data_IF_140765300118
#
_entry.id   IF_140765300118
#
_cell.length_a   1.000
_cell.length_b   1.000
_cell.length_c   1.000
_cell.angle_alpha   90.00
_cell.angle_beta   90.00
_cell.angle_gamma   90.00
#
_symmetry.space_group_name_H-M   'P 1'
#
loop_
_entity.id
_entity.type
_entity.pdbx_description
1 polymer ?
#
# COMPACT_ATOMS: atom_id res chain seq x y z
N UNK A 1 -16.96 5.05 15.65
CA UNK A 1 -15.83 4.85 15.71
C UNK A 1 -14.60 5.46 14.53
N UNK A 2 -13.59 6.30 14.35
CA UNK A 2 -13.01 7.01 13.22
C UNK A 2 -12.43 5.71 12.85
N UNK A 3 -12.12 5.56 11.44
CA UNK A 3 -11.57 4.61 10.62
C UNK A 3 -10.20 4.38 11.41
N UNK A 4 -9.47 3.52 10.82
CA UNK A 4 -7.91 2.63 11.18
C UNK A 4 -6.65 3.97 11.01
N UNK A 5 -7.08 4.54 10.04
CA UNK A 5 -6.20 6.29 10.07
C UNK A 5 -6.83 6.73 10.27
N UNK A 6 -7.44 7.64 11.40
CA UNK A 6 -8.40 8.83 11.10
C UNK A 6 -9.44 9.34 10.92
N UNK A 7 -9.67 8.71 9.30
CA UNK A 7 -11.13 8.76 8.91
C UNK A 7 -12.07 8.29 9.18
N UNK A 8 -12.78 9.04 8.78
CA UNK A 8 -14.45 8.32 9.25
C UNK A 8 -15.06 7.33 9.14
N UNK A 9 -15.50 6.63 9.89
CA UNK A 9 -15.94 5.23 9.52
C UNK A 9 -16.38 4.54 8.74
N UNK A 10 -16.02 4.14 7.17
CA UNK A 10 -16.56 3.27 6.24
C UNK A 10 -16.00 4.03 5.20
N UNK A 11 -15.15 5.08 5.44
CA UNK A 11 -14.69 6.43 4.33
C UNK A 11 -13.27 5.78 3.84
N UNK A 12 -13.13 6.95 3.26
CA UNK A 12 -11.41 6.61 2.34
C UNK A 12 -10.77 6.94 3.72
N UNK A 13 -9.33 6.25 4.09
CA UNK A 13 -8.62 7.02 4.83
C UNK A 13 -7.80 7.49 3.60
N UNK A 14 -6.90 8.80 4.36
CA UNK A 14 -5.96 9.89 3.12
C UNK A 14 -4.61 9.85 3.61
N UNK A 15 -3.55 10.23 3.76
CA UNK A 15 -2.60 10.14 3.39
C UNK A 15 -1.52 9.23 4.39
N UNK A 16 -0.44 9.39 4.57
CA UNK A 16 0.46 8.25 5.41
C UNK A 16 -0.51 7.62 6.59
N UNK A 17 -0.92 6.21 6.31
CA UNK A 17 -1.08 5.36 7.17
C UNK A 17 -0.56 4.40 8.24
N UNK A 18 0.48 4.29 9.15
CA UNK A 18 1.11 3.24 9.72
C UNK A 18 0.44 1.98 10.05
N UNK A 19 -1.08 1.98 9.35
CA UNK A 19 -1.00 0.42 9.75
C UNK A 19 -2.09 0.24 8.40
N UNK A 20 -3.10 -0.46 8.16
CA UNK A 20 -4.30 -0.65 7.63
C UNK A 20 -5.44 0.14 7.00
N UNK A 21 -5.26 0.75 5.99
CA UNK A 21 -6.24 1.98 5.98
C UNK A 21 -7.45 1.44 5.08
N UNK A 22 -8.44 2.21 4.62
CA UNK A 22 -9.17 1.98 3.43
C UNK A 22 -8.83 2.62 2.70
N UNK A 23 -8.60 2.08 1.14
CA UNK A 23 -8.39 1.93 0.03
C UNK A 23 -8.91 3.39 0.02
N UNK A 24 -7.87 4.70 -0.47
CA UNK A 24 -8.74 5.74 -1.05
C UNK A 24 -9.07 6.25 -2.15
N UNK A 25 -10.47 4.86 -3.28
CA UNK A 25 -10.56 4.50 -4.40
C UNK A 25 -11.11 5.93 -4.55
N UNK A 26 -12.00 7.12 -4.46
CA UNK A 26 -12.58 8.46 -4.63
C UNK A 26 -11.55 9.32 -5.23
N UNK A 27 -10.48 9.55 -4.04
CA UNK A 27 -9.24 10.42 -4.52
C UNK A 27 -8.48 9.46 -5.71
N UNK A 28 -8.36 8.36 -5.77
CA UNK A 28 -7.82 7.57 -7.53
C UNK A 28 -8.44 7.61 -8.43
N UNK A 29 -9.79 7.82 -8.30
CA UNK A 29 -10.41 8.04 -9.56
C UNK A 29 -11.42 6.72 -9.53
N UNK A 30 -11.26 5.81 -9.04
CA UNK A 30 -11.46 4.36 -9.12
C UNK A 30 -12.90 4.35 -9.05
N UNK A 31 -14.12 3.78 -9.82
CA UNK A 31 -15.44 3.89 -9.96
C UNK A 31 -15.83 3.11 -8.31
N UNK A 32 -15.33 1.95 -7.62
CA UNK A 32 -16.04 1.83 -6.35
C UNK A 32 -14.96 1.21 -5.60
N UNK A 33 -14.68 1.05 -4.17
CA UNK A 33 -14.01 0.83 -3.10
C UNK A 33 -14.31 -0.54 -2.69
N UNK A 34 -15.26 -1.41 -3.17
CA UNK A 34 -15.10 -2.18 -2.65
C UNK A 34 -15.28 -3.71 -3.53
N UNK A 35 -14.82 -5.37 -3.19
CA UNK A 35 -14.94 -5.79 -3.31
C UNK A 35 -15.99 -6.93 -4.20
N UNK A 36 -16.41 -7.74 -4.82
CA UNK A 36 -17.48 -8.58 -4.87
C UNK A 36 -18.22 -8.97 -4.11
N UNK A 37 -18.05 -9.25 -2.50
CA UNK A 37 -18.42 -9.21 -1.47
C UNK A 37 -19.16 -8.31 -0.76
N UNK A 38 -18.65 -6.81 -1.15
CA UNK A 38 -19.10 -5.68 -0.44
C UNK A 38 -18.26 -4.97 0.72
N UNK A 39 -17.32 -5.98 0.39
CA UNK A 39 -16.25 -5.41 1.63
C UNK A 39 -15.30 -4.34 1.17
N UNK A 40 -15.15 -3.06 1.72
CA UNK A 40 -14.15 -2.15 1.61
C UNK A 40 -12.38 -2.96 1.41
N UNK A 41 -12.05 -2.37 0.21
CA UNK A 41 -10.42 -2.24 0.38
C UNK A 41 -9.88 -1.80 1.22
N UNK A 42 -8.55 -2.71 1.61
CA UNK A 42 -7.91 -1.90 3.13
C UNK A 42 -6.52 -2.25 1.68
N UNK A 43 -5.58 -1.03 2.56
CA UNK A 43 -4.01 -1.20 1.67
C UNK A 43 -3.44 -1.00 3.09
N UNK A 44 -2.05 -0.76 3.19
CA UNK A 44 -0.65 -0.35 3.61
C UNK A 44 0.43 0.01 2.28
N UNK A 45 0.42 1.33 2.95
CA UNK A 45 1.83 1.72 2.15
C UNK A 45 3.20 1.41 2.68
N UNK A 46 4.12 1.37 2.57
CA UNK A 46 5.42 1.55 3.29
C UNK A 46 5.41 3.03 3.79
N UNK A 47 6.14 3.46 5.03
CA UNK A 47 5.72 4.82 5.00
C UNK A 47 6.59 5.74 4.26
N UNK A 48 7.94 5.22 4.17
CA UNK A 48 9.14 5.74 3.13
C UNK A 48 8.06 6.39 1.57
N UNK A 49 7.36 5.82 1.26
CA UNK A 49 6.58 5.99 -0.38
C UNK A 49 5.56 6.57 0.50
N UNK A 50 5.02 6.95 1.17
CA UNK A 50 3.54 7.69 1.67
C UNK A 50 4.10 9.05 2.01
N UNK A 51 5.60 9.34 1.86
CA UNK A 51 5.81 11.18 2.40
C UNK A 51 6.21 11.51 0.65
N UNK A 52 5.67 13.44 1.27
CA UNK A 52 5.83 13.91 -0.05
C UNK A 52 7.13 13.69 -0.51
N UNK A 53 7.47 13.57 -1.69
CA UNK A 53 8.70 12.79 -2.55
C UNK A 53 9.34 11.56 -2.48
N UNK A 54 8.37 10.58 -1.97
CA UNK A 54 8.89 9.57 -1.36
C UNK A 54 9.49 8.70 -2.75
N UNK A 55 8.87 8.87 -3.69
CA UNK A 55 9.23 8.15 -5.31
C UNK A 55 10.49 9.04 -5.69
N UNK A 56 11.10 9.73 -5.32
CA UNK A 56 12.16 10.32 -6.00
C UNK A 56 13.77 9.88 -5.33
N UNK A 57 13.10 9.54 -4.29
CA UNK A 57 14.72 8.73 -3.20
C UNK A 57 15.09 7.36 -3.47
N UNK A 58 14.52 6.39 -4.31
CA UNK A 58 14.53 5.00 -4.36
C UNK A 58 14.43 4.49 -2.40
N UNK A 59 13.01 5.04 -1.93
CA UNK A 59 12.98 4.56 -0.32
C UNK A 59 13.02 2.92 -0.79
N UNK A 60 13.43 2.74 0.62
CA UNK A 60 13.41 0.88 1.40
C UNK A 60 12.10 0.68 1.70
N UNK A 61 11.31 -0.65 0.66
CA UNK A 61 10.33 -0.72 1.05
C UNK A 61 10.27 -1.63 2.21
N UNK A 62 9.16 -1.30 3.51
CA UNK A 62 9.21 -2.00 4.76
C UNK A 62 7.90 -3.07 4.90
N UNK A 63 6.95 -3.14 4.45
CA UNK A 63 5.98 -3.97 4.66
C UNK A 63 6.65 -5.19 4.03
N UNK A 64 6.52 -6.15 5.13
CA UNK A 64 6.70 -7.81 5.06
C UNK A 64 5.65 -8.79 4.18
N UNK A 65 5.77 -8.88 2.67
CA UNK A 65 4.90 -10.06 2.38
C UNK A 65 5.28 -11.46 2.68
N UNK A 66 4.46 -12.21 3.38
CA UNK A 66 4.10 -13.50 3.72
C UNK A 66 3.38 -14.50 3.38
N UNK A 67 4.01 -15.60 2.18
CA UNK A 67 3.24 -16.37 1.75
C UNK A 67 2.73 -16.98 2.74
N UNK A 68 1.56 -17.96 1.93
CA UNK A 68 1.16 -18.98 3.23
C UNK A 68 1.04 -20.22 2.05
N UNK A 69 1.10 -21.67 2.66
CA UNK A 69 2.04 -21.93 3.73
C UNK A 69 3.83 -20.98 3.74
N UNK A 70 3.48 -20.54 4.88
CA UNK A 70 4.84 -19.83 5.32
C UNK A 70 5.90 -21.05 5.20
N UNK A 71 7.36 -21.35 4.20
CA UNK A 71 8.29 -22.02 4.10
C UNK A 71 9.41 -22.27 5.12
N UNK A 72 9.60 -23.29 5.54
CA UNK A 72 10.54 -23.23 6.65
C UNK A 72 11.83 -22.55 6.63
N UNK A 73 11.95 -22.32 5.20
CA UNK A 73 13.38 -21.21 4.69
C UNK A 73 12.78 -19.78 4.21
N UNK A 74 11.92 -19.32 4.44
CA UNK A 74 11.49 -17.77 4.09
C UNK A 74 12.42 -16.85 4.20
N UNK A 75 12.87 -15.96 3.19
CA UNK A 75 13.32 -14.55 3.88
C UNK A 75 11.94 -13.92 3.54
N UNK A 76 11.82 -13.08 3.79
CA UNK A 76 10.80 -12.25 3.90
C UNK A 76 11.40 -11.35 2.83
N UNK A 77 9.99 -10.75 1.78
CA UNK A 77 9.99 -9.94 0.53
C UNK A 77 9.75 -8.66 1.22
N UNK A 78 10.06 -7.42 0.97
CA UNK A 78 9.39 -6.42 1.28
C UNK A 78 9.01 -5.80 0.44
N UNK A 79 7.58 -5.02 0.39
CA UNK A 79 6.88 -4.33 -0.63
C UNK A 79 6.32 -3.12 -0.16
N UNK A 80 6.73 -2.09 -1.35
CA UNK A 80 6.23 -0.50 -0.97
C UNK A 80 4.41 -0.73 0.00
N UNK A 81 3.66 -1.07 -1.17
CA UNK A 81 2.02 -1.60 -0.99
C UNK A 81 1.81 -2.74 -1.11
N UNK A 82 0.47 -2.94 -0.38
CA UNK A 82 -0.25 -4.18 -0.85
C UNK A 82 -1.67 -3.51 -0.80
N UNK A 83 -2.51 -4.34 -1.43
CA UNK A 83 -3.95 -4.29 -1.07
C UNK A 83 -4.57 -5.53 -0.98
N UNK A 84 -5.89 -5.64 -0.20
CA UNK A 84 -6.39 -6.39 0.55
C UNK A 84 -7.90 -6.19 0.35
N UNK A 85 -8.34 -8.07 0.17
CA UNK A 85 -9.57 -8.11 -0.16
C UNK A 85 -10.04 -8.52 0.58
N UNK A 86 -11.06 -8.84 1.61
CA UNK A 86 -10.97 -9.49 2.71
C UNK A 86 -12.49 -10.81 2.23
N UNK A 87 -12.42 -11.07 1.02
CA UNK A 87 -13.39 -12.36 0.63
C UNK A 87 -14.59 -12.41 1.17
N UNK A 88 -15.49 -13.50 1.34
CA UNK A 88 -16.50 -13.43 1.46
C UNK A 88 -16.96 -13.64 2.82
N UNK A 89 -15.85 -13.93 3.75
CA UNK A 89 -16.46 -13.99 5.86
C UNK A 89 -15.61 -12.16 5.89
N UNK A 90 -15.11 -11.74 5.22
CA UNK A 90 -14.91 -10.33 5.75
C UNK A 90 -14.29 -9.91 6.73
N UNK A 91 -13.65 -10.97 7.37
CA UNK A 91 -12.74 -10.66 9.04
C UNK A 91 -12.10 -9.48 8.70
N UNK A 92 -12.49 -8.30 9.81
CA UNK A 92 -11.60 -6.99 9.82
C UNK A 92 -12.28 -6.00 8.60
N UNK A 93 -12.70 -6.20 7.99
CA UNK A 93 -13.05 -5.57 6.30
C UNK A 93 -14.00 -4.13 7.11
N UNK A 94 -13.87 -3.14 6.30
CA UNK A 94 -15.31 -2.56 6.44
C UNK A 94 -16.51 -2.44 5.58
N UNK A 95 -17.56 -2.39 5.94
CA UNK A 95 -18.38 -2.76 4.92
C UNK A 95 -18.85 -1.25 4.67
N UNK A 96 -19.89 -1.73 2.97
CA UNK A 96 -20.17 0.25 2.67
C UNK A 96 -21.22 0.92 3.81
N UNK A 97 -21.74 -0.08 4.43
CA UNK A 97 -22.91 0.26 5.64
C UNK A 97 -21.80 1.19 6.87
N UNK A 98 -20.43 1.28 6.81
CA UNK A 98 -19.65 2.00 7.68
C UNK A 98 -19.16 1.49 8.81
N UNK A 99 -20.07 0.17 8.73
CA UNK A 99 -19.77 -1.08 9.85
C UNK A 99 -18.25 -2.06 9.58
N UNK A 100 -17.36 -1.66 10.66
CA UNK A 100 -16.47 -2.63 10.84
C UNK A 100 -16.76 -3.88 10.85
N UNK A 101 -16.19 -5.02 10.37
CA UNK A 101 -16.66 -6.52 10.77
C UNK A 101 -15.99 -7.09 11.41
N UNK A 102 -16.35 -7.93 12.59
CA UNK A 102 -15.57 -8.80 13.36
C UNK A 102 -13.61 -9.28 12.66
N UNK A 103 -12.91 -9.25 14.10
CA UNK A 103 -12.00 -9.26 13.39
C UNK A 103 -10.83 -10.96 14.10
N UNK A 104 -12.47 -11.38 14.74
CA UNK A 104 -11.86 -12.26 15.23
C UNK A 104 -12.20 -13.62 13.91
N UNK A 105 -10.99 -13.66 13.29
CA UNK A 105 -10.65 -14.48 12.53
C UNK A 105 -10.35 -16.07 12.50
N UNK A 106 -11.70 -17.35 11.98
CA UNK A 106 -11.43 -18.39 12.18
C UNK A 106 -9.71 -18.84 11.85
N UNK A 107 -9.19 -18.33 10.68
CA UNK A 107 -7.80 -17.70 10.27
C UNK A 107 -6.70 -17.59 10.86
N UNK A 108 -5.72 -18.07 11.94
CA UNK A 108 -4.60 -17.14 12.23
C UNK A 108 -3.95 -16.33 11.17
N UNK A 109 -3.69 -16.22 10.62
CA UNK A 109 -2.85 -15.44 9.46
C UNK A 109 -3.73 -14.53 9.31
N UNK A 110 -5.35 -14.33 9.14
CA UNK A 110 -6.04 -13.34 8.64
C UNK A 110 -6.11 -12.58 9.66
N UNK A 111 -6.43 -13.45 10.69
CA UNK A 111 -6.11 -12.44 12.21
C UNK A 111 -5.01 -11.49 12.59
N UNK A 112 -3.54 -12.06 12.22
CA UNK A 112 -2.54 -11.60 11.89
C UNK A 112 -2.34 -9.88 11.29
N UNK A 113 -3.21 -10.10 9.91
CA UNK A 113 -3.26 -9.08 8.51
C UNK A 113 -3.49 -7.42 9.87
N UNK A 114 -4.20 -7.92 11.49
CA UNK A 114 -4.42 -6.92 11.61
C UNK A 114 -3.51 -6.62 13.31
N UNK A 115 -3.28 -7.73 13.62
CA UNK A 115 -2.25 -7.49 14.63
C UNK A 115 -0.83 -7.56 14.34
N UNK A 116 -0.32 -7.44 13.54
CA UNK A 116 0.89 -7.36 13.01
C UNK A 116 1.40 -5.87 11.97
N UNK A 117 2.05 -5.07 12.40
CA UNK A 117 1.91 -3.51 11.50
C UNK A 117 3.23 -3.99 10.75
N UNK A 118 2.84 -3.96 9.60
CA UNK A 118 3.77 -3.86 8.47
C UNK A 118 4.18 -5.23 7.93
N UNK A 119 2.98 -6.04 8.02
CA UNK A 119 3.21 -7.16 7.36
C UNK A 119 1.48 -7.53 6.83
N UNK A 120 1.98 -8.54 5.57
CA UNK A 120 0.34 -8.65 5.22
C UNK A 120 0.99 -10.35 4.47
N UNK A 121 -0.34 -11.00 4.94
CA UNK A 121 -0.24 -12.74 4.63
C UNK A 121 -1.53 -12.85 3.09
N UNK A 122 -0.72 -13.53 2.49
CA UNK A 122 -1.34 -13.81 1.24
C UNK A 122 -1.03 -14.97 0.53
N UNK A 123 -2.04 -16.38 0.52
CA UNK A 123 -1.87 -17.41 0.04
C UNK A 123 -3.08 -17.90 -0.96
N UNK A 124 -3.14 -19.33 -1.14
CA UNK A 124 -4.39 -19.52 -2.18
C UNK A 124 -6.12 -19.67 -0.75
N UNK A 125 -6.89 -19.21 -1.51
CA UNK A 125 -7.96 -19.69 -0.68
C UNK A 125 -8.29 -20.93 -0.26
N UNK A 126 -8.54 -20.84 1.14
CA UNK A 126 -8.50 -21.74 2.53
C UNK A 126 -7.48 -22.43 2.66
N UNK A 127 -6.20 -21.96 1.88
CA UNK A 127 -4.43 -22.08 2.24
C UNK A 127 -4.95 -22.72 4.24
N UNK A 128 -5.59 -22.38 4.72
CA UNK A 128 -5.53 -22.48 6.10
C UNK A 128 -7.17 -22.29 6.59
N UNK A 129 -7.62 -23.09 7.51
CA UNK A 129 -9.26 -22.81 7.80
C UNK A 129 -9.56 -21.24 7.84
N UNK A 130 -10.54 -20.79 7.13
CA UNK A 130 -11.24 -19.93 7.18
C UNK A 130 -9.93 -18.51 6.90
N UNK A 131 -9.44 -18.96 5.74
CA UNK A 131 -8.23 -17.97 5.31
C UNK A 131 -8.64 -17.70 3.70
N UNK A 132 -9.25 -16.28 3.77
CA UNK A 132 -9.74 -16.28 2.09
C UNK A 132 -9.60 -14.48 1.70
N UNK A 133 -8.52 -14.09 2.46
CA UNK A 133 -8.22 -12.95 1.53
C UNK A 133 -7.40 -12.66 0.61
N UNK A 134 -7.63 -11.86 -0.55
CA UNK A 134 -6.51 -11.92 -1.59
C UNK A 134 -6.08 -10.77 -1.53
N UNK A 135 -4.65 -10.69 -1.45
CA UNK A 135 -3.72 -9.58 -1.28
C UNK A 135 -2.57 -9.14 -2.59
N UNK A 136 -3.05 -8.33 -3.34
CA UNK A 136 -1.82 -7.75 -4.12
C UNK A 136 -0.94 -6.85 -3.46
N UNK A 137 0.39 -7.45 -3.95
CA UNK A 137 1.32 -6.62 -3.15
C UNK A 137 2.16 -5.81 -4.36
N UNK A 138 2.50 -4.31 -4.26
CA UNK A 138 2.75 -3.91 -5.33
C UNK A 138 4.58 -3.58 -5.02
N UNK A 139 5.28 -4.17 -5.56
CA UNK A 139 7.10 -4.13 -5.30
C UNK A 139 6.99 -2.85 -5.81
N UNK A 140 8.41 -2.10 -5.03
CA UNK A 140 8.82 -0.33 -5.15
C UNK A 140 9.26 -0.42 -6.78
N UNK A 141 9.55 -1.38 -7.50
CA UNK A 141 10.30 -1.68 -8.91
C UNK A 141 9.01 -1.41 -9.70
N UNK A 142 7.75 -1.75 -9.36
CA UNK A 142 6.67 -1.56 -10.12
C UNK A 142 6.27 0.07 -9.76
N UNK A 143 6.01 0.77 -8.61
CA UNK A 143 5.52 1.76 -8.51
C UNK A 143 6.68 2.80 -8.90
N UNK A 144 7.89 2.40 -8.68
CA UNK A 144 8.41 3.73 -9.31
C UNK A 144 8.90 3.83 -10.98
N UNK A 145 8.51 2.44 -11.38
CA UNK A 145 8.49 2.77 -13.15
C UNK A 145 7.31 2.90 -14.07
N UNK A 146 6.29 2.91 -13.25
CA UNK A 146 4.84 3.51 -13.50
C UNK A 146 4.73 5.42 -13.02
N UNK A 147 5.45 4.87 -12.12
CA UNK A 147 5.55 7.01 -11.82
C UNK A 147 6.37 7.29 -12.90
N UNK A 148 7.69 6.60 -12.92
CA UNK A 148 8.57 6.82 -14.21
C UNK A 148 8.07 7.26 -15.06
N UNK A 149 7.25 6.06 -16.01
CA UNK A 149 6.78 5.64 -17.14
C UNK A 149 5.62 6.68 -17.64
N UNK A 150 5.04 7.87 -16.57
CA UNK A 150 4.34 8.76 -16.73
C UNK A 150 4.57 9.97 -16.87
N UNK A 151 5.97 10.18 -16.95
CA UNK A 151 6.41 11.67 -16.93
C UNK A 151 6.26 12.59 -15.65
N UNK A 152 5.58 11.85 -14.41
CA UNK A 152 4.90 12.81 -13.00
C UNK A 152 6.28 12.77 -12.65
N UNK A 153 7.97 12.28 -12.79
CA UNK A 153 8.77 12.83 -11.90
C UNK A 153 9.80 13.06 -13.00
N UNK A 154 9.56 14.09 -13.81
CA UNK A 154 10.81 14.71 -14.36
C UNK A 154 11.73 15.89 -13.34
N UNK A 155 12.61 14.89 -12.83
CA UNK A 155 13.75 15.60 -12.13
C UNK A 155 14.22 17.55 -13.09
N UNK A 156 13.99 18.20 -12.35
CA UNK A 156 14.00 19.20 -12.88
C UNK A 156 16.02 19.43 -12.71
N UNK A 157 16.34 18.89 -13.88
CA UNK A 157 17.95 19.27 -13.90
C UNK A 157 18.21 20.76 -14.05
N UNK A 158 18.41 20.82 -12.58
CA UNK A 158 19.35 22.31 -12.71
C UNK A 158 19.92 22.88 -13.83
N UNK A 159 19.62 23.50 -14.40
CA UNK A 159 19.98 24.09 -15.63
C UNK A 159 21.35 25.34 -15.04
N UNK A 160 22.32 24.46 -14.64
CA UNK A 160 23.69 25.21 -14.28
C UNK A 160 23.76 26.24 -15.57
N UNK A 161 23.63 26.85 -15.26
CA UNK A 161 24.24 28.28 -16.19
C UNK A 161 25.49 28.38 -16.57
N UNK A 162 25.98 28.06 -17.94
CA UNK A 162 27.29 28.10 -18.11
C UNK A 162 27.68 29.33 -17.73
N UNK A 163 28.74 29.92 -16.61
CA UNK A 163 29.75 30.91 -16.61
C UNK A 163 30.34 31.59 -18.03
N UNK A 164 29.69 32.73 -18.40
CA UNK A 164 30.54 33.30 -19.27
C UNK A 164 31.79 33.77 -19.00
N UNK A 165 32.27 32.86 -20.10
CA UNK A 165 34.01 33.03 -19.50
C UNK A 165 34.11 34.65 -20.69
N UNK A 166 34.78 35.35 -19.68
CA UNK A 166 34.86 37.03 -19.85
C UNK A 166 36.13 36.75 -21.21
N UNK A 167 35.65 37.84 -22.42
CA UNK A 167 36.56 37.80 -23.23
C UNK A 167 37.57 39.21 -22.89
N UNK A 168 38.80 37.99 -22.93
CA UNK A 168 40.10 38.83 -22.74
C UNK A 168 40.77 39.76 -23.42
N UNK A 169 40.05 41.03 -23.62
CA UNK A 169 40.65 42.06 -25.07
C UNK A 169 42.15 42.36 -24.65
N UNK A 170 43.25 41.95 -25.31
CA UNK A 170 44.40 42.50 -25.47
C UNK A 170 44.62 44.05 -26.34
N UNK A 171 45.03 44.60 -26.08
CA UNK A 171 45.79 46.06 -26.95
C UNK A 171 47.25 45.75 -26.82
#
# INVERSE_FOLDING_TARGET
>A
MPGPCGGAAGTEDKGACTGIGILPWRTLGLPYGHDRHGNLYSYVVSPAYAEAGGLHGKPAASIRFRPLPEPASYTPVTVAAALISHGPNGHGAWGRDGRQRPKDAASVSEAKQWRVPGSVYAGPFDVEPGFDDEVVALPALIIRNLAYGRGHCAEKADAKTPAQAGVVQNR
#
